data_IF_883565633123
#
_entry.id   IF_883565633123
#
_cell.length_a   1.000
_cell.length_b   1.000
_cell.length_c   1.000
_cell.angle_alpha   90.00
_cell.angle_beta   90.00
_cell.angle_gamma   90.00
#
_symmetry.space_group_name_H-M   'P 1'
#
loop_
_entity.id
_entity.type
_entity.pdbx_description
1 polymer ?
#
# COMPACT_ATOMS: atom_id res chain seq x y z
N UNK A 1 8.67 -4.70 7.36
CA UNK A 1 9.89 -5.96 7.73
C UNK A 1 11.36 -5.28 8.01
N UNK A 2 12.08 -4.93 7.24
CA UNK A 2 13.30 -4.11 7.12
C UNK A 2 13.15 -3.50 7.65
N UNK A 3 12.44 -2.28 8.09
CA UNK A 3 12.56 -1.12 9.27
C UNK A 3 12.14 -1.37 10.82
N UNK A 4 11.45 -2.51 10.93
CA UNK A 4 11.29 -3.74 12.05
C UNK A 4 12.48 -4.16 12.87
N UNK A 5 13.21 -5.00 11.94
CA UNK A 5 14.82 -5.38 11.94
C UNK A 5 15.75 -4.91 12.08
N UNK A 6 16.18 -3.27 11.26
CA UNK A 6 17.27 -2.46 11.31
C UNK A 6 16.90 -1.24 11.87
N UNK A 7 15.57 -0.61 12.41
CA UNK A 7 14.98 0.84 12.48
C UNK A 7 15.58 1.52 11.05
N UNK A 8 15.36 1.38 9.72
CA UNK A 8 15.53 1.94 8.65
C UNK A 8 14.51 2.91 8.64
N UNK A 9 15.66 4.24 8.15
CA UNK A 9 14.12 5.25 7.56
C UNK A 9 13.46 4.48 6.64
N UNK A 10 12.26 4.67 6.27
CA UNK A 10 11.49 4.40 5.10
C UNK A 10 11.97 4.48 3.86
N UNK A 11 12.14 3.40 2.79
CA UNK A 11 12.93 4.08 1.25
C UNK A 11 11.95 4.74 0.79
N UNK A 12 12.81 5.05 -0.61
CA UNK A 12 12.23 6.20 -1.99
C UNK A 12 11.38 5.59 -2.04
N UNK A 13 10.85 4.52 -2.72
CA UNK A 13 9.71 3.88 -2.96
C UNK A 13 8.59 3.72 -2.03
N UNK A 14 8.72 3.74 -1.20
CA UNK A 14 7.90 3.86 0.54
C UNK A 14 7.09 5.02 0.15
N UNK A 15 7.74 6.05 0.02
CA UNK A 15 7.47 7.24 0.69
C UNK A 15 7.21 8.58 -0.58
N UNK A 16 7.47 8.00 -1.84
CA UNK A 16 7.46 8.78 -3.53
C UNK A 16 5.92 9.30 -3.33
N UNK A 17 5.22 7.89 -3.50
CA UNK A 17 3.44 8.71 -3.21
C UNK A 17 2.61 9.14 -2.14
N UNK A 18 2.45 10.35 -2.16
CA UNK A 18 1.79 10.56 -0.59
C UNK A 18 0.89 11.80 -1.29
N UNK A 19 -0.01 12.15 -0.02
CA UNK A 19 -1.38 13.11 0.14
C UNK A 19 -2.63 12.25 -1.27
N UNK A 20 -2.68 13.48 -1.92
CA UNK A 20 -4.07 13.01 -2.78
C UNK A 20 -3.49 12.31 -4.04
N UNK A 21 -2.10 11.94 -4.23
CA UNK A 21 -1.98 11.41 -5.06
C UNK A 21 -2.21 9.93 -4.63
N UNK A 22 -1.76 9.33 -3.55
CA UNK A 22 -1.96 8.25 -2.24
C UNK A 22 -3.94 7.72 -2.46
N UNK A 23 -4.17 9.13 -2.33
CA UNK A 23 -5.58 8.78 -2.20
C UNK A 23 -6.01 8.46 -3.79
N UNK A 24 -5.66 8.95 -4.77
CA UNK A 24 -5.71 8.27 -6.24
C UNK A 24 -6.10 7.17 -6.33
N UNK A 25 -4.72 6.71 -6.10
CA UNK A 25 -4.18 5.24 -6.27
C UNK A 25 -4.90 4.36 -5.23
N UNK A 26 -5.47 4.44 -3.79
CA UNK A 26 -6.19 4.01 -3.21
C UNK A 26 -7.69 3.81 -3.94
N UNK A 27 -7.99 4.61 -4.67
CA UNK A 27 -9.28 4.62 -5.66
C UNK A 27 -9.30 3.53 -6.63
N UNK A 28 -7.94 4.24 -7.31
CA UNK A 28 -7.77 3.32 -8.42
C UNK A 28 -7.38 1.41 -8.20
N UNK A 29 -7.09 0.99 -7.05
CA UNK A 29 -7.11 -0.57 -6.56
C UNK A 29 -7.97 -0.50 -5.92
N UNK A 30 -8.96 -0.11 -5.49
CA UNK A 30 -10.43 -0.28 -4.63
C UNK A 30 -11.34 -0.94 -6.15
N UNK A 31 -11.46 -0.16 -7.42
CA UNK A 31 -11.92 -0.68 -8.82
C UNK A 31 -11.49 -1.44 -9.07
N UNK A 32 -10.17 -1.60 -8.78
CA UNK A 32 -9.66 -2.84 -9.47
C UNK A 32 -9.78 -4.32 -8.25
N UNK A 33 -10.15 -3.95 -7.32
CA UNK A 33 -10.08 -5.00 -6.54
C UNK A 33 -10.43 -6.57 -6.41
N UNK A 34 -11.30 -6.76 -7.30
CA UNK A 34 -12.07 -7.70 -7.56
C UNK A 34 -12.09 -8.37 -9.29
N UNK A 35 -10.70 -7.08 -10.04
CA UNK A 35 -10.75 -7.41 -11.29
C UNK A 35 -9.38 -8.08 -11.43
N UNK A 36 -9.67 -9.60 -12.65
CA UNK A 36 -8.21 -10.45 -13.20
C UNK A 36 -7.17 -9.53 -14.08
N UNK A 37 -7.73 -8.01 -14.34
CA UNK A 37 -6.67 -7.55 -15.30
C UNK A 37 -5.74 -6.82 -14.49
N UNK A 38 -4.74 -7.86 -13.71
CA UNK A 38 -3.51 -7.60 -13.06
C UNK A 38 -2.78 -6.66 -13.86
N UNK A 39 -2.03 -5.99 -13.77
CA UNK A 39 -0.95 -4.92 -14.56
C UNK A 39 0.25 -4.74 -13.29
N UNK A 40 1.31 -5.59 -13.87
CA UNK A 40 2.72 -5.30 -12.74
C UNK A 40 3.19 -3.88 -13.08
N UNK A 41 3.54 -3.67 -14.06
CA UNK A 41 4.31 -2.67 -14.91
C UNK A 41 3.52 -1.56 -14.62
N UNK A 42 1.67 -1.53 -14.49
CA UNK A 42 1.34 -0.04 -14.17
C UNK A 42 1.63 0.41 -12.69
N UNK A 43 1.27 -0.74 -12.01
CA UNK A 43 1.27 -0.51 -10.24
C UNK A 43 2.89 -0.14 -9.73
N UNK A 44 3.55 -1.14 -10.20
CA UNK A 44 5.24 -0.76 -9.71
C UNK A 44 6.19 0.11 -10.45
N UNK A 45 6.18 0.25 -11.48
CA UNK A 45 7.22 1.43 -12.59
C UNK A 45 6.30 2.48 -12.91
N UNK A 46 5.10 2.12 -12.89
CA UNK A 46 4.21 3.34 -13.48
C UNK A 46 3.70 3.33 -14.62
N UNK A 47 2.76 3.70 -15.08
CA UNK A 47 2.06 3.53 -16.46
C UNK A 47 0.85 4.49 -16.05
N UNK A 48 0.91 5.61 -17.78
CA UNK A 48 -0.02 6.80 -17.99
C UNK A 48 -0.51 7.23 -16.30
N UNK A 49 -1.77 6.76 -15.99
CA UNK A 49 -2.92 7.37 -15.08
C UNK A 49 -1.92 6.74 -13.34
N UNK A 50 -1.18 5.87 -13.46
CA UNK A 50 -0.37 5.85 -12.18
C UNK A 50 1.26 6.40 -12.34
N UNK A 51 1.32 7.13 -10.87
CA UNK A 51 2.67 7.45 -10.72
C UNK A 51 4.15 6.19 -10.22
N UNK A 52 4.58 6.05 -10.79
CA UNK A 52 6.09 5.35 -10.28
C UNK A 52 6.19 5.36 -8.88
N UNK A 53 6.03 3.81 -9.01
CA UNK A 53 5.75 3.13 -7.19
C UNK A 53 4.34 3.33 -6.69
N UNK A 54 3.50 3.54 -7.15
CA UNK A 54 2.25 3.60 -6.93
C UNK A 54 1.64 2.26 -5.67
N UNK A 55 2.27 1.35 -6.55
CA UNK A 55 2.07 -0.15 -5.49
C UNK A 55 2.80 -0.26 -4.41
N UNK A 56 4.05 0.13 -4.21
CA UNK A 56 4.47 0.64 -3.52
C UNK A 56 4.66 1.53 -2.12
N UNK A 57 4.32 2.53 -2.60
CA UNK A 57 3.78 3.62 -1.40
C UNK A 57 2.50 3.27 -0.92
N UNK A 58 1.32 2.88 -1.91
CA UNK A 58 0.23 2.59 -1.51
C UNK A 58 0.23 1.56 -0.52
N UNK A 59 0.90 0.08 -0.54
CA UNK A 59 0.83 -0.65 0.27
C UNK A 59 1.87 -0.71 1.38
N UNK A 60 2.81 0.59 1.48
CA UNK A 60 3.48 0.56 2.89
C UNK A 60 2.73 1.57 3.49
N UNK A 61 1.95 2.56 3.17
CA UNK A 61 0.90 3.24 3.76
C UNK A 61 -0.35 2.63 4.63
N UNK A 62 -0.80 1.20 3.43
CA UNK A 62 -1.73 0.50 4.08
C UNK A 62 -1.20 -0.18 5.43
N UNK A 63 -0.51 -1.27 4.74
CA UNK A 63 0.18 -2.20 6.29
C UNK A 63 0.51 -0.85 6.86
N UNK A 64 1.15 0.33 7.15
CA UNK A 64 1.44 1.06 8.57
C UNK A 64 0.20 1.48 8.82
N UNK A 65 -0.95 1.98 8.33
CA UNK A 65 -2.01 2.37 8.46
C UNK A 65 -2.48 1.44 9.74
N UNK A 66 -2.95 -0.21 9.57
CA UNK A 66 -2.99 -1.22 9.84
C UNK A 66 -2.63 -1.78 10.89
N UNK A 67 -1.33 -1.33 11.03
CA UNK A 67 -0.15 -1.50 12.11
C UNK A 67 -0.52 -0.62 13.43
N UNK A 68 -0.88 0.24 12.91
CA UNK A 68 -1.19 2.02 13.82
C UNK A 68 -2.26 1.67 14.33
N UNK A 69 -3.45 1.09 13.57
CA UNK A 69 -4.63 0.60 14.50
C UNK A 69 -4.84 -0.46 15.35
N UNK A 70 -3.65 -1.44 15.66
CA UNK A 70 -3.94 -2.69 16.01
C UNK A 70 -2.50 -2.93 17.44
N UNK A 71 -2.71 -3.13 18.28
CA UNK A 71 -1.48 -3.53 19.26
C UNK A 71 -1.37 -5.17 18.85
N UNK A 72 0.40 -5.01 19.15
CA UNK A 72 0.84 -6.36 19.12
C UNK A 72 0.98 -6.92 17.96
N UNK A 73 0.80 -6.33 16.81
CA UNK A 73 0.85 -6.66 15.30
C UNK A 73 2.04 -6.08 14.97
N UNK A 74 2.93 -7.02 14.03
CA UNK A 74 4.25 -6.32 12.91
C UNK A 74 3.79 -6.41 11.49
N UNK A 75 4.65 -5.63 10.62
CA UNK A 75 4.48 -6.34 9.27
C UNK A 75 5.22 -7.77 9.34
N UNK A 76 5.84 -8.67 10.10
CA UNK A 76 6.48 -9.59 9.87
C UNK A 76 5.14 -10.92 10.27
N UNK A 77 4.03 -10.57 11.24
CA UNK A 77 2.74 -11.27 11.52
C UNK A 77 2.04 -11.15 10.32
N UNK A 78 2.18 -10.36 9.66
CA UNK A 78 1.03 -9.79 8.93
C UNK A 78 1.34 -10.62 6.92
N UNK A 79 2.63 -10.98 6.87
CA UNK A 79 3.07 -11.64 5.89
C UNK A 79 2.03 -13.01 4.98
N UNK A 80 1.49 -13.57 6.08
CA UNK A 80 0.29 -14.16 5.32
C UNK A 80 -1.32 -14.12 5.81
N UNK A 81 -1.11 -12.61 5.88
CA UNK A 81 -2.39 -12.07 6.44
C UNK A 81 -3.25 -12.05 4.94
N UNK A 82 -4.55 -12.54 4.64
CA UNK A 82 -5.53 -12.21 3.63
C UNK A 82 -5.18 -11.09 2.88
N UNK A 83 -6.12 -10.77 1.58
CA UNK A 83 -5.65 -9.24 0.96
C UNK A 83 -6.79 -7.93 1.55
N UNK A 84 -8.14 -9.50 2.00
CA UNK A 84 -9.54 -8.68 2.33
C UNK A 84 -9.33 -7.78 3.57
N UNK A 85 -8.14 -8.24 4.62
CA UNK A 85 -8.41 -7.94 6.18
C UNK A 85 -7.93 -6.47 5.49
N UNK A 86 -7.18 -5.76 4.87
CA UNK A 86 -6.83 -4.81 4.79
C UNK A 86 -7.78 -3.50 3.45
N UNK A 87 -8.71 -4.35 3.23
CA UNK A 87 -9.71 -3.48 2.61
C UNK A 87 -10.33 -2.27 3.22
N UNK A 88 -11.36 -2.42 4.30
CA UNK A 88 -11.13 -0.97 4.98
C UNK A 88 -10.29 -0.18 5.15
N UNK A 89 -8.60 -0.56 5.43
CA UNK A 89 -8.00 0.40 5.27
C UNK A 89 -7.90 1.40 4.34
N UNK A 90 -7.84 0.89 3.19
CA UNK A 90 -7.85 1.19 1.46
C UNK A 90 -8.99 2.19 1.28
N UNK A 91 -10.61 1.21 1.56
CA UNK A 91 -11.74 2.66 1.69
C UNK A 91 -11.30 3.68 2.23
N UNK A 92 -10.86 4.26 3.51
CA UNK A 92 -10.21 5.47 4.30
C UNK A 92 -9.35 5.96 3.69
N UNK A 93 -7.93 5.30 2.61
CA UNK A 93 -7.55 6.02 2.57
C UNK A 93 -7.49 6.75 0.94
N UNK A 94 -9.06 6.19 0.38
CA UNK A 94 -9.41 7.03 -0.65
C UNK A 94 -10.39 7.82 -0.48
N UNK A 95 -11.07 8.44 0.86
CA UNK A 95 -11.94 9.30 0.97
C UNK A 95 -10.75 10.42 0.73
#
# INVERSE_FOLDING_TARGET
>A
FCKQLYGSPPELWETAVTGSKLAKCARAALSAWDSDAYDHVRWYFGWRDLPRWAGYSLGYAMVGRYIESSAGISAATLAHEPADTFRHVLEDMAR
#
